data_IF_971891731323
#
_entry.id   IF_971891731323
#
_cell.length_a   1.000
_cell.length_b   1.000
_cell.length_c   1.000
_cell.angle_alpha   90.00
_cell.angle_beta   90.00
_cell.angle_gamma   90.00
#
_symmetry.space_group_name_H-M   'P 1'
#
loop_
_entity.id
_entity.type
_entity.pdbx_description
1 polymer ?
#
# COMPACT_ATOMS: atom_id res chain seq x y z
N UNK A 1 24.07 0.12 -9.23
CA UNK A 1 22.81 -1.19 -8.49
C UNK A 1 21.37 -0.88 -8.67
N UNK A 2 20.87 -1.52 -8.83
CA UNK A 2 19.19 -1.77 -8.91
C UNK A 2 18.50 -1.80 -7.24
N UNK A 3 17.96 -0.93 -7.04
CA UNK A 3 17.49 -0.85 -5.76
C UNK A 3 15.60 -1.25 -5.40
N UNK A 4 15.29 -2.22 -4.90
CA UNK A 4 14.28 -2.53 -4.97
C UNK A 4 13.46 -2.57 -3.63
N UNK A 5 12.20 -2.52 -2.94
CA UNK A 5 11.73 -3.19 -1.76
C UNK A 5 10.26 -2.90 -2.22
N UNK A 6 9.94 -3.76 -0.82
CA UNK A 6 8.62 -4.60 -1.17
C UNK A 6 7.23 -3.56 -0.60
N UNK A 7 6.62 -3.25 -0.47
CA UNK A 7 5.76 -2.39 -0.52
C UNK A 7 3.95 -3.18 -0.10
N UNK A 8 3.46 -3.22 0.59
CA UNK A 8 1.57 -3.79 0.53
C UNK A 8 0.70 -2.51 -0.36
N UNK A 9 0.36 -3.01 -1.26
CA UNK A 9 -1.12 -1.81 -1.55
C UNK A 9 -1.61 -1.57 -0.91
N UNK A 10 -2.47 -0.31 -0.85
CA UNK A 10 -3.80 0.34 0.03
C UNK A 10 -4.89 0.36 -0.72
N UNK A 11 -6.19 0.32 0.07
CA UNK A 11 -6.94 0.83 -0.69
C UNK A 11 -6.98 2.36 -1.19
N UNK A 12 -7.73 2.54 -2.16
CA UNK A 12 -7.84 3.99 -2.47
C UNK A 12 -8.35 5.09 -1.78
N UNK A 13 -8.87 4.89 -0.90
CA UNK A 13 -9.75 5.23 0.27
C UNK A 13 -10.04 4.61 1.38
N UNK A 14 -10.49 4.64 2.29
CA UNK A 14 -10.48 4.64 4.26
C UNK A 14 -12.24 4.99 4.16
N UNK A 15 -12.68 6.20 3.73
CA UNK A 15 -14.08 6.33 3.57
C UNK A 15 -14.35 6.59 2.15
N UNK A 16 -15.78 6.06 1.88
CA UNK A 16 -15.80 6.63 -0.15
C UNK A 16 -16.64 7.78 -0.16
N UNK A 17 -16.58 8.60 0.68
CA UNK A 17 -16.55 9.85 0.47
C UNK A 17 -15.28 10.69 -0.25
N UNK A 18 -13.86 9.68 0.08
CA UNK A 18 -12.83 10.55 -0.40
C UNK A 18 -11.54 9.40 -1.10
N UNK A 19 -12.28 9.13 -2.28
CA UNK A 19 -11.60 8.69 -2.88
C UNK A 19 -10.42 9.81 -3.77
N UNK A 20 -9.27 9.48 -3.75
CA UNK A 20 -8.15 10.06 -4.58
C UNK A 20 -8.73 10.42 -5.89
N UNK A 21 -8.36 11.70 -6.12
CA UNK A 21 -8.61 12.26 -7.17
C UNK A 21 -8.28 11.24 -8.57
N UNK A 22 -8.95 11.05 -9.63
CA UNK A 22 -8.82 10.46 -10.93
C UNK A 22 -8.46 9.00 -10.79
N UNK A 23 -8.77 8.59 -9.49
CA UNK A 23 -8.40 6.92 -9.55
C UNK A 23 -8.93 6.09 -10.54
N UNK A 24 -8.33 5.33 -11.26
CA UNK A 24 -9.41 3.97 -12.26
C UNK A 24 -9.19 3.09 -11.48
N UNK A 25 -9.34 1.90 -11.99
CA UNK A 25 -9.70 0.28 -11.51
C UNK A 25 -7.91 0.02 -12.12
N UNK A 26 -7.18 0.77 -12.92
CA UNK A 26 -5.59 0.10 -13.25
C UNK A 26 -4.41 0.39 -12.29
N UNK A 27 -5.02 1.80 -11.30
CA UNK A 27 -3.88 2.39 -10.11
C UNK A 27 -4.08 1.55 -9.40
N UNK A 28 -2.80 2.22 -8.65
CA UNK A 28 -1.84 1.24 -7.41
C UNK A 28 -1.78 2.16 -6.90
N UNK A 29 -1.83 1.85 -4.75
CA UNK A 29 -2.53 2.89 -4.29
C UNK A 29 -1.08 2.85 -3.03
N UNK A 30 0.06 3.34 -2.55
CA UNK A 30 0.69 2.60 -1.94
C UNK A 30 1.05 3.93 -0.51
N UNK A 31 0.79 4.02 0.92
CA UNK A 31 1.12 4.31 1.78
C UNK A 31 2.66 4.28 2.55
N UNK A 32 3.70 4.87 1.70
CA UNK A 32 4.68 5.10 2.44
C UNK A 32 5.93 5.99 2.84
N UNK A 33 6.34 5.23 4.21
CA UNK A 33 7.02 6.55 4.86
C UNK A 33 7.89 6.90 4.67
N UNK A 34 8.55 8.40 4.51
CA UNK A 34 9.60 8.12 4.20
C UNK A 34 10.81 8.52 5.22
N UNK A 35 11.57 8.15 4.90
CA UNK A 35 13.01 7.51 5.58
C UNK A 35 14.33 8.29 4.92
N UNK A 36 14.79 9.77 5.81
CA UNK A 36 15.36 10.57 5.00
C UNK A 36 16.19 10.18 4.31
N UNK A 37 17.18 9.71 5.24
CA UNK A 37 18.35 8.21 4.94
C UNK A 37 18.22 7.19 4.06
N UNK A 38 17.05 7.27 3.55
CA UNK A 38 16.73 5.67 3.09
C UNK A 38 16.97 5.32 1.83
N UNK A 39 17.07 4.46 1.35
CA UNK A 39 17.81 4.12 0.05
C UNK A 39 16.75 4.07 -1.41
N UNK A 40 15.66 4.48 -0.77
CA UNK A 40 14.30 4.81 -1.89
C UNK A 40 13.44 5.21 -1.65
N UNK A 41 12.88 5.24 -0.63
CA UNK A 41 11.79 6.44 0.08
C UNK A 41 11.96 7.70 -0.50
N UNK A 42 12.87 8.22 -0.24
CA UNK A 42 13.26 9.64 -0.56
C UNK A 42 13.09 9.54 -1.58
N UNK A 43 12.70 9.28 -2.83
CA UNK A 43 13.08 8.76 -4.49
C UNK A 43 11.48 8.82 -4.25
N UNK A 44 10.81 7.52 -4.42
CA UNK A 44 9.47 7.60 -4.37
C UNK A 44 8.65 8.79 -3.47
N UNK A 45 9.24 9.50 -2.39
CA UNK A 45 8.59 10.31 -2.15
C UNK A 45 8.76 11.99 -2.69
N UNK A 46 9.71 12.11 -4.17
CA UNK A 46 10.10 12.99 -4.63
C UNK A 46 9.28 12.97 -5.65
N UNK A 47 8.85 11.87 -5.99
CA UNK A 47 7.90 11.70 -7.56
C UNK A 47 7.35 12.46 -7.72
N UNK A 48 6.93 13.47 -9.18
CA UNK A 48 6.35 13.72 -9.73
C UNK A 48 5.43 13.14 -10.73
N UNK A 49 4.04 13.86 -10.85
CA UNK A 49 3.01 13.30 -12.16
C UNK A 49 3.78 12.84 -13.32
N UNK A 50 3.48 11.75 -13.87
CA UNK A 50 3.95 11.60 -15.42
C UNK A 50 5.51 11.25 -15.00
N UNK A 51 5.86 10.70 -14.01
CA UNK A 51 7.19 10.06 -13.65
C UNK A 51 6.85 8.41 -13.74
N UNK A 52 7.78 8.11 -13.95
CA UNK A 52 7.91 6.15 -14.26
C UNK A 52 8.43 5.45 -12.92
N UNK A 53 7.66 4.33 -12.43
CA UNK A 53 8.45 3.69 -11.66
C UNK A 53 8.39 2.04 -11.96
N UNK A 54 9.43 1.46 -11.79
CA UNK A 54 9.95 -0.06 -12.14
C UNK A 54 9.02 -0.83 -11.06
N UNK A 55 7.77 -1.39 -11.42
CA UNK A 55 7.04 -2.35 -10.32
C UNK A 55 7.34 -4.26 -11.12
N UNK A 56 7.63 -4.22 -9.69
CA UNK A 56 7.89 -6.38 -9.72
C UNK A 56 6.79 -6.55 -10.10
N UNK A 57 6.52 -8.26 -10.15
CA UNK A 57 5.11 -8.78 -10.28
C UNK A 57 4.62 -9.01 -8.60
N UNK A 58 3.71 -9.52 -8.16
CA UNK A 58 3.31 -9.52 -6.78
C UNK A 58 3.95 -10.96 -6.13
N UNK A 59 4.25 -10.25 -4.42
CA UNK A 59 4.57 -11.06 -3.64
C UNK A 59 3.93 -11.45 -2.50
N UNK A 60 3.88 -12.86 -2.32
CA UNK A 60 3.40 -12.31 -0.89
C UNK A 60 2.20 -13.64 -0.49
N UNK A 61 1.77 -14.25 0.10
CA UNK A 61 0.60 -15.48 0.39
C UNK A 61 -0.44 -14.74 1.32
N UNK A 62 -0.83 -13.20 1.33
CA UNK A 62 -1.61 -12.73 1.90
C UNK A 62 -2.82 -13.13 1.16
N UNK A 63 -3.71 -13.42 1.72
CA UNK A 63 -4.94 -13.38 1.11
C UNK A 63 -6.56 -12.80 2.12
N UNK A 64 -6.85 -11.87 1.88
CA UNK A 64 -7.97 -11.39 2.74
C UNK A 64 -9.30 -11.82 2.86
N UNK A 65 -10.01 -12.56 1.79
CA UNK A 65 -10.77 -13.77 2.35
C UNK A 65 -10.61 -14.47 3.16
N UNK A 66 -9.43 -15.14 3.65
CA UNK A 66 -9.53 -16.23 4.46
C UNK A 66 -9.85 -15.41 5.90
N UNK A 67 -9.77 -13.98 5.80
CA UNK A 67 -10.19 -13.60 7.26
C UNK A 67 -12.09 -13.30 7.75
N UNK A 68 -12.34 -13.82 6.52
CA UNK A 68 -14.12 -13.34 6.21
C UNK A 68 -14.98 -14.56 6.86
N UNK A 69 -13.84 -15.96 7.36
CA UNK A 69 -14.65 -16.49 8.03
C UNK A 69 -14.01 -16.40 9.45
N UNK A 70 -13.74 -15.27 10.03
CA UNK A 70 -13.25 -14.93 11.51
C UNK A 70 -14.72 -14.08 12.17
N UNK A 71 -15.33 -14.08 13.26
CA UNK A 71 -16.16 -13.15 13.62
C UNK A 71 -15.38 -12.17 14.71
N UNK A 72 -14.29 -12.25 14.84
CA UNK A 72 -13.43 -11.36 15.37
C UNK A 72 -12.07 -11.13 15.19
N UNK A 73 -11.75 -10.12 14.19
CA UNK A 73 -10.11 -9.92 14.24
C UNK A 73 -9.51 -8.96 14.88
N UNK A 74 -8.89 -8.96 15.58
CA UNK A 74 -7.97 -8.36 16.23
C UNK A 74 -6.56 -8.02 15.65
N UNK A 75 -6.39 -6.53 15.36
CA UNK A 75 -5.39 -5.89 14.69
C UNK A 75 -4.32 -5.01 15.38
N UNK A 76 -2.78 -5.29 15.43
CA UNK A 76 -1.84 -4.50 15.73
C UNK A 76 -0.55 -4.62 15.02
N UNK A 77 -1.01 -3.21 14.68
CA UNK A 77 -0.05 -2.45 13.79
C UNK A 77 1.01 -1.65 14.87
N UNK A 78 2.36 -1.46 14.22
CA UNK A 78 2.86 -0.24 14.31
C UNK A 78 3.68 0.16 13.21
N UNK A 79 2.76 1.76 12.77
CA UNK A 79 3.44 3.12 12.25
C UNK A 79 3.18 1.88 10.42
N UNK A 80 3.78 2.19 9.68
CA UNK A 80 3.07 1.34 8.48
C UNK A 80 2.82 -0.17 8.17
N UNK A 81 2.96 -0.44 9.32
CA UNK A 81 2.87 -2.46 9.55
C UNK A 81 1.42 -2.18 9.82
N UNK A 82 0.36 -1.14 9.51
CA UNK A 82 -1.12 -1.14 8.99
C UNK A 82 -1.57 -0.96 7.79
N UNK A 83 -0.74 -1.20 6.53
CA UNK A 83 -1.22 -1.26 5.28
C UNK A 83 -1.51 -2.90 4.71
N UNK A 84 -1.35 -4.02 5.21
CA UNK A 84 -2.24 -4.71 5.13
C UNK A 84 -3.04 -4.99 5.36
N UNK A 85 -3.41 -4.46 6.82
CA UNK A 85 -4.82 -4.24 7.72
C UNK A 85 -5.96 -3.66 6.76
N UNK A 86 -5.52 -2.60 5.97
CA UNK A 86 -6.35 -1.41 5.00
C UNK A 86 -7.42 -2.71 4.44
N UNK A 87 -6.68 -3.24 3.21
CA UNK A 87 -7.04 -4.63 2.79
C UNK A 87 -7.91 -5.45 3.35
N UNK A 88 -7.68 -5.50 4.73
CA UNK A 88 -9.38 -6.13 5.27
C UNK A 88 -9.77 -5.37 6.07
N UNK A 89 -9.77 -4.44 6.16
CA UNK A 89 -10.85 -3.34 6.46
C UNK A 89 -11.35 -2.77 5.63
N UNK A 90 -11.52 -2.79 4.70
CA UNK A 90 -12.31 -1.60 3.30
C UNK A 90 -12.33 -3.05 2.48
N UNK A 91 -13.13 -4.10 3.00
CA UNK A 91 -13.24 -4.95 2.39
C UNK A 91 -14.75 -4.78 2.67
#
# INVERSE_FOLDING_TARGET
>A
MEISRPYTPVPPSLHPDYQAPGYKSNCLCLMIKKYNDGALSPSIAALEQGKCLSLSNSMGTFVAESFDNYTSIHMLAAGTGLTPMLGIIHR
#
